data_IF_862612881255
#
_entry.id   IF_862612881255
#
_cell.length_a   1.000
_cell.length_b   1.000
_cell.length_c   1.000
_cell.angle_alpha   90.00
_cell.angle_beta   90.00
_cell.angle_gamma   90.00
#
_symmetry.space_group_name_H-M   'P 1'
#
loop_
_entity.id
_entity.type
_entity.pdbx_description
1 polymer ?
#
# COMPACT_ATOMS: atom_id res chain seq x y z
N UNK A 1 41.65 9.58 0.56
CA UNK A 1 42.54 9.71 -1.07
C UNK A 1 41.85 8.53 -1.95
N UNK A 2 41.41 7.16 -1.88
CA UNK A 2 41.08 6.27 -2.88
C UNK A 2 39.72 6.51 -2.97
N UNK A 3 38.75 6.70 -2.11
CA UNK A 3 37.49 6.98 -2.04
C UNK A 3 37.11 8.20 -3.17
N UNK A 4 37.99 9.11 -2.82
CA UNK A 4 37.65 10.22 -3.65
C UNK A 4 37.90 10.21 -5.00
N UNK A 5 38.76 9.61 -5.85
CA UNK A 5 39.20 9.62 -7.16
C UNK A 5 38.33 8.76 -7.54
N UNK A 6 37.95 7.35 -6.87
CA UNK A 6 36.79 6.34 -7.43
C UNK A 6 35.61 7.19 -7.65
N UNK A 7 35.15 8.05 -6.61
CA UNK A 7 33.87 8.76 -7.06
C UNK A 7 33.92 9.29 -8.08
N UNK A 8 35.07 10.68 -8.48
CA UNK A 8 35.18 11.36 -9.50
C UNK A 8 35.33 10.92 -10.87
N UNK A 9 35.98 9.20 -10.68
CA UNK A 9 36.12 9.01 -11.95
C UNK A 9 34.78 7.79 -12.38
N UNK A 10 34.13 7.13 -11.16
CA UNK A 10 32.39 6.78 -11.47
C UNK A 10 31.77 8.36 -12.16
N UNK A 11 31.64 9.06 -11.54
CA UNK A 11 30.77 10.12 -11.85
C UNK A 11 31.11 10.82 -13.13
N UNK A 12 32.33 10.71 -13.43
CA UNK A 12 33.07 10.75 -14.86
C UNK A 12 32.24 10.45 -16.31
N UNK A 13 32.72 8.62 -15.61
CA UNK A 13 32.44 7.28 -16.85
C UNK A 13 30.55 7.68 -16.80
N UNK A 14 30.31 7.77 -15.56
CA UNK A 14 28.32 7.94 -15.63
C UNK A 14 28.07 9.31 -17.05
N UNK A 15 28.50 10.49 -16.41
CA UNK A 15 28.43 11.20 -17.52
C UNK A 15 29.30 11.19 -18.79
N UNK A 16 30.02 10.73 -18.74
CA UNK A 16 30.30 10.10 -20.53
C UNK A 16 29.50 8.98 -20.82
N UNK A 17 29.01 8.09 -20.54
CA UNK A 17 28.10 7.29 -20.98
C UNK A 17 26.69 7.98 -21.31
N UNK A 18 26.20 9.06 -20.40
CA UNK A 18 24.77 9.17 -20.52
C UNK A 18 24.78 10.36 -22.14
N UNK A 19 26.20 11.10 -21.88
CA UNK A 19 26.64 11.92 -23.12
C UNK A 19 26.14 11.19 -24.67
N UNK A 20 26.83 10.13 -24.58
CA UNK A 20 27.35 8.78 -25.81
C UNK A 20 25.81 8.46 -25.71
N UNK A 21 25.34 8.07 -24.64
CA UNK A 21 23.77 7.31 -25.03
C UNK A 21 23.06 8.05 -25.48
N UNK A 22 22.50 9.38 -25.12
CA UNK A 22 21.79 10.71 -25.92
C UNK A 22 22.36 10.89 -27.43
N UNK A 23 23.66 11.31 -27.34
CA UNK A 23 24.34 11.72 -28.47
C UNK A 23 24.57 11.03 -30.04
N UNK A 24 25.06 9.30 -29.32
CA UNK A 24 25.13 8.23 -30.30
C UNK A 24 24.47 6.97 -30.93
N UNK A 25 24.11 6.58 -29.44
CA UNK A 25 23.47 5.41 -29.41
C UNK A 25 22.32 5.36 -29.40
N UNK A 26 21.41 6.41 -28.87
CA UNK A 26 19.57 6.87 -29.64
C UNK A 26 19.54 6.74 -30.96
N UNK A 27 20.06 7.78 -31.77
CA UNK A 27 19.95 8.30 -32.94
C UNK A 27 20.44 7.40 -33.61
N UNK A 28 21.22 6.61 -33.26
CA UNK A 28 21.95 5.28 -34.39
C UNK A 28 21.80 3.94 -34.12
N UNK A 29 20.63 3.98 -33.02
CA UNK A 29 20.38 2.11 -33.05
C UNK A 29 19.31 1.25 -33.72
N UNK A 30 18.77 2.37 -35.10
CA UNK A 30 17.82 1.59 -35.64
C UNK A 30 16.29 1.67 -35.18
N UNK A 31 16.33 1.78 -34.34
CA UNK A 31 14.55 2.12 -33.43
C UNK A 31 14.67 3.55 -34.02
N UNK A 32 13.37 3.97 -34.82
CA UNK A 32 12.80 4.96 -34.90
C UNK A 32 12.18 5.42 -33.23
N UNK A 33 11.41 5.05 -32.70
CA UNK A 33 11.04 5.33 -31.21
C UNK A 33 11.57 5.83 -30.15
N UNK A 34 12.90 5.37 -30.00
CA UNK A 34 14.04 5.09 -28.82
C UNK A 34 14.77 6.47 -29.25
N UNK A 35 14.85 6.96 -30.79
CA UNK A 35 15.72 8.09 -31.24
C UNK A 35 14.80 8.96 -31.48
N UNK A 36 13.58 9.14 -31.36
CA UNK A 36 12.87 10.06 -30.60
C UNK A 36 12.17 10.32 -29.31
N UNK A 37 12.06 9.17 -28.77
CA UNK A 37 12.16 9.93 -26.79
C UNK A 37 13.25 9.88 -26.56
N UNK A 38 14.72 9.99 -26.57
CA UNK A 38 15.81 10.03 -25.64
C UNK A 38 16.18 11.34 -26.30
N UNK A 39 16.39 12.24 -25.52
CA UNK A 39 16.56 13.78 -25.90
C UNK A 39 17.37 14.31 -24.87
N UNK A 40 16.95 14.11 -23.47
CA UNK A 40 17.49 14.48 -22.44
C UNK A 40 17.67 13.97 -21.34
N UNK A 41 18.71 13.75 -20.17
CA UNK A 41 18.57 12.81 -19.38
C UNK A 41 17.34 12.44 -18.61
N UNK A 42 16.66 13.42 -18.58
CA UNK A 42 15.54 12.81 -17.97
C UNK A 42 14.68 11.73 -18.72
N UNK A 43 14.55 11.63 -19.80
CA UNK A 43 13.97 10.53 -20.63
C UNK A 43 14.87 9.54 -20.79
N UNK A 44 16.34 9.62 -20.42
CA UNK A 44 17.36 8.24 -20.27
C UNK A 44 16.63 7.76 -19.06
N UNK A 45 16.14 8.71 -17.81
CA UNK A 45 15.86 8.47 -16.65
C UNK A 45 14.40 7.60 -16.55
N UNK A 46 13.24 8.40 -17.61
CA UNK A 46 12.35 7.69 -17.25
C UNK A 46 11.98 6.39 -18.50
N UNK A 47 12.85 6.27 -19.42
CA UNK A 47 13.55 4.85 -20.04
C UNK A 47 13.69 3.86 -19.30
N UNK A 48 15.13 4.01 -18.86
CA UNK A 48 15.80 3.12 -18.44
C UNK A 48 15.14 2.86 -16.71
N UNK A 49 14.25 3.53 -16.41
CA UNK A 49 13.79 3.39 -15.05
C UNK A 49 14.84 3.57 -13.70
N UNK A 50 16.06 4.06 -13.88
CA UNK A 50 17.32 4.44 -12.84
C UNK A 50 17.87 5.81 -13.30
N UNK A 51 18.21 6.76 -12.30
CA UNK A 51 18.51 8.06 -12.44
C UNK A 51 20.10 8.00 -12.75
N UNK A 52 20.20 8.70 -13.61
CA UNK A 52 21.71 8.60 -14.21
C UNK A 52 22.59 10.15 -13.39
N UNK A 53 22.07 10.80 -13.07
CA UNK A 53 22.46 11.92 -12.42
C UNK A 53 22.65 11.88 -10.51
N UNK A 54 22.52 10.56 -10.40
CA UNK A 54 22.99 10.28 -8.97
C UNK A 54 24.54 10.42 -8.38
N UNK A 55 25.09 10.83 -7.89
CA UNK A 55 26.04 10.72 -6.82
C UNK A 55 26.60 9.68 -6.41
N UNK A 56 27.75 9.55 -6.62
CA UNK A 56 28.31 7.92 -6.20
C UNK A 56 28.49 7.87 -4.44
N UNK A 57 27.86 9.07 -3.84
CA UNK A 57 27.44 9.08 -2.46
C UNK A 57 26.29 7.99 -1.87
N UNK A 58 25.45 7.91 -2.86
CA UNK A 58 23.85 7.53 -2.61
C UNK A 58 24.35 5.77 -3.08
N UNK A 59 24.14 5.38 -1.59
CA UNK A 59 24.30 3.73 -2.15
C UNK A 59 22.72 3.27 -1.94
N UNK A 60 22.76 2.22 -2.13
CA UNK A 60 21.52 0.85 -2.55
C UNK A 60 21.78 0.00 -2.25
N UNK A 61 21.02 -1.25 -2.43
CA UNK A 61 21.22 -2.22 -2.05
C UNK A 61 20.61 -2.87 -3.67
N UNK A 62 21.17 -3.70 -4.38
CA UNK A 62 20.72 -4.46 -5.93
C UNK A 62 18.80 -4.39 -5.92
N UNK A 63 18.77 -5.04 -4.85
CA UNK A 63 16.80 -5.11 -4.96
C UNK A 63 16.11 -4.18 -4.50
N UNK A 64 16.77 -3.06 -3.68
CA UNK A 64 15.83 -2.09 -3.32
C UNK A 64 15.62 -1.45 -4.91
N UNK A 65 16.83 -1.37 -5.76
CA UNK A 65 16.89 -0.59 -7.01
C UNK A 65 15.79 -1.06 -8.04
N UNK A 66 16.01 -2.11 -8.18
CA UNK A 66 15.08 -3.29 -9.11
C UNK A 66 13.90 -2.37 -8.37
N UNK A 67 13.46 -3.12 -7.08
CA UNK A 67 12.23 -2.22 -7.02
C UNK A 67 11.17 -1.43 -6.70
N UNK A 68 12.36 -0.26 -6.98
CA UNK A 68 12.14 1.56 -7.28
C UNK A 68 11.75 1.32 -8.73
N UNK A 69 12.37 0.99 -9.32
CA UNK A 69 12.42 0.96 -10.79
C UNK A 69 11.31 0.57 -11.40
N UNK A 70 10.92 -0.62 -10.55
CA UNK A 70 9.38 -1.45 -11.36
C UNK A 70 8.39 -0.88 -10.40
N UNK A 71 8.23 -0.42 -9.79
CA UNK A 71 7.37 0.57 -9.02
C UNK A 71 7.16 1.57 -9.50
N UNK A 72 8.14 2.76 -9.95
CA UNK A 72 8.21 3.96 -11.26
C UNK A 72 7.64 3.20 -12.34
N UNK A 73 7.56 2.38 -12.82
CA UNK A 73 7.24 1.91 -14.35
C UNK A 73 5.87 1.71 -14.09
N UNK A 74 5.25 0.88 -12.73
CA UNK A 74 3.86 0.57 -12.33
C UNK A 74 2.82 2.09 -12.36
N UNK A 75 3.66 2.82 -11.57
CA UNK A 75 3.19 3.97 -11.15
C UNK A 75 3.27 4.95 -12.68
N UNK A 76 3.94 5.02 -13.75
CA UNK A 76 3.72 5.20 -15.28
C UNK A 76 2.94 4.85 -16.03
N UNK A 77 2.41 3.59 -15.90
CA UNK A 77 1.25 2.90 -16.37
C UNK A 77 0.19 3.59 -15.83
N UNK A 78 -0.17 3.13 -14.55
CA UNK A 78 -1.51 3.70 -13.13
C UNK A 78 -1.79 5.33 -13.94
N UNK A 79 -1.06 6.02 -13.97
CA UNK A 79 -1.12 7.83 -14.36
C UNK A 79 -1.09 7.45 -15.95
N UNK A 80 -1.20 6.95 -16.96
CA UNK A 80 -1.17 7.17 -18.80
C UNK A 80 -0.13 7.42 -18.94
N UNK A 81 0.99 7.55 -18.62
CA UNK A 81 2.40 8.13 -18.86
C UNK A 81 3.21 7.22 -19.66
N UNK A 82 3.04 5.88 -19.78
CA UNK A 82 3.68 5.01 -20.63
C UNK A 82 2.90 4.50 -21.90
N UNK A 83 3.21 4.70 -23.23
CA UNK A 83 2.77 4.50 -24.44
C UNK A 83 2.42 3.20 -24.26
N UNK A 84 1.14 3.13 -25.52
CA UNK A 84 1.16 1.37 -25.56
C UNK A 84 -0.25 0.77 -24.73
N UNK A 85 -0.25 1.55 -23.08
CA UNK A 85 -1.52 1.60 -22.05
C UNK A 85 -2.54 2.11 -22.25
N UNK A 86 -3.83 1.82 -22.83
CA UNK A 86 -4.94 2.26 -22.55
C UNK A 86 -5.44 1.75 -21.12
N UNK A 87 -5.39 3.14 -20.65
CA UNK A 87 -6.30 3.00 -19.02
C UNK A 87 -7.79 2.22 -19.17
N UNK A 88 -8.67 2.72 -19.98
CA UNK A 88 -9.75 1.32 -20.41
C UNK A 88 -9.49 0.10 -20.14
N UNK A 89 -8.31 -1.07 -20.26
CA UNK A 89 -7.79 -1.79 -20.13
C UNK A 89 -7.38 -2.09 -18.90
N UNK A 90 -6.91 -1.87 -17.54
CA UNK A 90 -6.62 -1.81 -16.11
C UNK A 90 -7.78 -2.61 -15.30
N UNK A 91 -7.86 -3.33 -15.09
CA UNK A 91 -8.16 -3.35 -14.12
C UNK A 91 -8.36 -2.90 -12.67
N UNK A 92 -9.80 -2.35 -12.55
CA UNK A 92 -9.82 -1.18 -11.44
C UNK A 92 -9.59 -1.77 -9.93
N UNK A 93 -9.91 -2.78 -9.49
CA UNK A 93 -9.71 -3.65 -8.19
C UNK A 93 -8.28 -4.00 -8.03
N UNK A 94 -7.52 -3.91 -9.18
CA UNK A 94 -5.50 -4.05 -9.00
C UNK A 94 -5.05 -2.60 -8.72
N UNK A 95 -5.89 -1.78 -9.52
CA UNK A 95 -5.13 -0.11 -9.42
C UNK A 95 -5.76 0.34 -8.03
N UNK A 96 -6.96 -0.12 -7.54
CA UNK A 96 -7.27 -0.13 -6.38
C UNK A 96 -5.88 -0.52 -5.17
N UNK A 97 -5.76 -1.82 -5.29
CA UNK A 97 -4.82 -2.33 -4.51
C UNK A 97 -3.41 -1.71 -4.44
N UNK A 98 -3.06 -1.50 -5.76
CA UNK A 98 -2.24 -0.91 -5.94
C UNK A 98 -1.45 0.62 -5.19
N UNK A 99 -2.76 1.53 -5.45
CA UNK A 99 -2.88 2.48 -4.99
C UNK A 99 -3.31 2.73 -3.14
N UNK A 100 -3.71 1.66 -2.61
CA UNK A 100 -3.84 1.44 -1.23
C UNK A 100 -2.60 1.06 -0.36
N UNK A 101 -2.03 0.64 -1.32
CA UNK A 101 -0.68 0.62 -0.68
C UNK A 101 0.54 -0.65 -0.98
N UNK A 102 -0.18 -1.31 -1.98
CA UNK A 102 1.00 -2.43 -2.62
C UNK A 102 2.02 -1.72 -3.20
N UNK A 103 1.38 -0.55 -3.76
CA UNK A 103 3.24 0.80 -4.08
C UNK A 103 4.24 0.67 -3.35
N UNK A 104 3.55 0.16 -1.66
CA UNK A 104 4.81 0.27 -0.99
C UNK A 104 5.27 -0.78 -0.33
N UNK A 105 6.30 -1.05 -0.66
CA UNK A 105 7.15 -2.57 0.25
C UNK A 105 6.80 -2.80 1.78
N UNK A 106 6.84 -1.31 2.54
CA UNK A 106 6.33 -1.46 4.17
C UNK A 106 4.61 -1.62 4.58
N UNK A 107 3.85 -1.33 3.76
CA UNK A 107 2.47 -1.53 3.73
C UNK A 107 2.10 -3.01 2.84
N UNK A 108 2.50 -3.45 2.13
CA UNK A 108 2.61 -4.82 1.39
C UNK A 108 2.95 -5.89 2.46
N UNK A 109 4.62 -5.45 3.04
CA UNK A 109 5.05 -6.48 3.93
C UNK A 109 4.02 -6.46 5.30
N UNK A 110 3.26 -5.27 5.41
CA UNK A 110 2.23 -5.44 6.39
C UNK A 110 1.21 -5.88 6.53
N UNK A 111 0.66 -6.31 5.16
CA UNK A 111 -0.41 -7.08 5.08
C UNK A 111 -0.35 -8.43 4.54
N UNK A 112 1.17 -8.74 3.82
CA UNK A 112 1.67 -10.14 4.15
C UNK A 112 1.76 -11.05 5.80
N UNK A 113 2.08 -9.87 6.45
CA UNK A 113 2.60 -10.15 7.77
C UNK A 113 1.00 -10.50 8.65
N UNK A 114 0.27 -9.40 8.41
CA UNK A 114 -1.36 -9.88 8.82
C UNK A 114 -2.13 -11.25 8.54
N UNK A 115 -1.79 -11.42 6.99
CA UNK A 115 -2.49 -12.78 6.53
C UNK A 115 -1.93 -13.77 7.38
N UNK A 116 -0.44 -13.75 7.67
CA UNK A 116 0.07 -14.93 8.24
C UNK A 116 0.25 -15.01 9.90
N UNK A 117 0.41 -13.89 10.49
CA UNK A 117 0.16 -13.37 11.79
C UNK A 117 -0.53 -12.63 12.35
N UNK A 118 -1.86 -12.99 12.07
CA UNK A 118 -2.79 -11.69 12.81
C UNK A 118 -2.57 -11.72 14.27
N UNK A 119 -2.17 -12.38 14.80
CA UNK A 119 -1.88 -12.08 16.48
C UNK A 119 -0.93 -10.87 16.69
N UNK A 120 -0.45 -10.77 15.93
CA UNK A 120 0.58 -9.44 15.65
C UNK A 120 0.02 -7.79 15.72
N UNK A 121 -1.48 -8.09 15.22
CA UNK A 121 -2.06 -6.45 14.65
C UNK A 121 -3.55 -7.04 15.72
N UNK A 122 -3.85 -7.98 16.18
CA UNK A 122 -4.94 -7.96 17.26
C UNK A 122 -4.75 -7.11 18.72
N UNK A 123 -5.43 -5.78 18.41
CA UNK A 123 -5.78 -5.13 19.87
C UNK A 123 -7.18 -5.68 20.03
N UNK A 124 -7.74 -6.01 21.46
CA UNK A 124 -8.91 -6.33 22.01
C UNK A 124 -9.84 -4.83 22.14
N UNK A 125 -8.62 -3.77 22.52
CA UNK A 125 -9.73 -2.39 22.30
C UNK A 125 -9.90 -1.92 21.10
N UNK A 126 -9.26 -2.30 19.60
CA UNK A 126 -9.22 -1.64 18.78
C UNK A 126 -10.57 -2.76 17.61
N UNK A 127 -11.40 -3.87 18.57
CA UNK A 127 -12.10 -4.43 17.54
C UNK A 127 -12.83 -3.53 16.94
N UNK A 128 -13.22 -3.65 15.79
CA UNK A 128 -14.06 -3.25 14.49
C UNK A 128 -15.60 -3.91 15.04
N UNK A 129 -16.87 -3.42 14.81
CA UNK A 129 -17.94 -3.55 15.24
C UNK A 129 -18.30 -4.10 16.85
N UNK A 130 -17.69 -3.13 17.51
CA UNK A 130 -17.78 -3.23 18.85
C UNK A 130 -19.52 -3.54 18.89
N UNK A 131 -20.34 -4.14 20.03
CA UNK A 131 -21.64 -3.79 20.37
C UNK A 131 -21.48 -2.72 21.44
N UNK A 132 -22.64 -1.87 21.51
CA UNK A 132 -23.08 -0.83 22.17
C UNK A 132 -22.61 -1.59 23.80
N UNK A 133 -23.00 -2.78 24.69
CA UNK A 133 -23.08 -3.39 25.47
C UNK A 133 -21.62 -3.54 25.98
N UNK A 134 -20.50 -3.67 24.70
CA UNK A 134 -18.75 -4.03 24.89
C UNK A 134 -18.33 -2.68 25.51
N UNK A 135 -19.05 -1.41 24.79
CA UNK A 135 -18.35 -0.61 24.77
C UNK A 135 -18.62 0.54 25.93
N UNK A 136 -20.14 -0.04 26.63
CA UNK A 136 -20.27 0.35 28.22
C UNK A 136 -19.24 -0.47 28.99
N UNK A 137 -19.08 -2.01 28.79
CA UNK A 137 -18.00 -2.11 29.78
C UNK A 137 -17.23 -1.88 30.23
N UNK A 138 -16.40 -1.41 28.85
CA UNK A 138 -15.23 -0.40 28.60
C UNK A 138 -14.99 0.52 29.32
N UNK A 139 -15.75 0.92 29.22
CA UNK A 139 -16.02 2.59 29.86
C UNK A 139 -16.62 2.16 31.38
N UNK A 140 -17.29 1.43 31.68
CA UNK A 140 -17.37 1.16 33.13
C UNK A 140 -15.79 0.89 33.40
N UNK A 141 -14.76 -0.19 32.94
CA UNK A 141 -13.71 -0.67 33.48
C UNK A 141 -12.19 0.42 33.47
N UNK A 142 -12.39 1.37 32.62
CA UNK A 142 -11.79 2.56 32.47
C UNK A 142 -11.98 3.71 33.72
N UNK A 143 -13.14 3.73 34.21
CA UNK A 143 -13.33 4.66 35.25
C UNK A 143 -13.17 4.39 36.49
N UNK A 144 -12.85 3.06 36.57
CA UNK A 144 -12.57 2.96 38.33
C UNK A 144 -11.89 2.29 38.24
N UNK A 145 -10.71 2.10 39.33
CA UNK A 145 -9.28 1.18 39.28
C UNK A 145 -9.99 -0.07 39.25
N UNK A 146 -8.94 -0.77 38.66
CA UNK A 146 -9.35 -2.05 38.23
C UNK A 146 -8.72 -2.87 39.46
N UNK A 147 -9.77 -3.74 39.80
CA UNK A 147 -9.79 -4.51 41.75
C UNK A 147 -10.71 -5.57 41.25
N UNK A 148 -10.46 -7.05 41.67
CA UNK A 148 -11.32 -8.03 41.44
C UNK A 148 -12.72 -7.87 41.71
N UNK A 149 -13.09 -6.75 42.85
CA UNK A 149 -14.84 -6.63 43.00
C UNK A 149 -15.01 -5.68 41.47
N UNK A 150 -14.37 -4.48 41.09
CA UNK A 150 -14.49 -3.47 40.16
C UNK A 150 -15.16 -4.27 38.81
N UNK A 151 -13.81 -5.23 38.36
CA UNK A 151 -13.88 -5.99 37.19
C UNK A 151 -15.20 -7.34 37.39
N UNK A 152 -15.53 -7.87 38.71
CA UNK A 152 -16.66 -8.76 38.82
C UNK A 152 -18.06 -7.80 38.42
N UNK A 153 -18.20 -6.89 38.98
CA UNK A 153 -19.68 -5.69 38.90
C UNK A 153 -19.63 -5.14 37.07
N UNK A 154 -18.20 -4.61 36.48
CA UNK A 154 -18.02 -4.33 35.88
C UNK A 154 -18.86 -5.71 34.18
N UNK A 155 -18.43 -7.26 34.80
CA UNK A 155 -19.08 -7.77 34.04
C UNK A 155 -20.38 -8.77 34.78
N UNK A 156 -20.91 -8.12 35.65
CA UNK A 156 -22.10 -8.24 35.56
C UNK A 156 -22.91 -7.30 35.24
N UNK A 157 -22.74 -6.22 35.16
CA UNK A 157 -23.91 -5.14 34.07
C UNK A 157 -23.41 -5.52 33.15
N UNK A 158 -22.27 -6.10 31.95
CA UNK A 158 -22.35 -6.57 31.08
C UNK A 158 -23.72 -7.53 30.26
N UNK A 159 -23.55 -8.62 31.57
CA UNK A 159 -24.28 -9.89 31.57
C UNK A 159 -25.41 -9.22 31.17
N UNK A 160 -26.18 -8.76 32.16
CA UNK A 160 -27.86 -8.27 32.63
C UNK A 160 -28.06 -7.33 31.18
N UNK A 161 -27.38 -6.85 30.46
CA UNK A 161 -27.90 -6.12 29.09
C UNK A 161 -27.53 -7.20 28.09
N UNK A 162 -26.49 -7.96 28.31
CA UNK A 162 -26.64 -9.00 27.49
C UNK A 162 -27.95 -10.05 27.60
N UNK A 163 -28.46 -10.69 28.76
CA UNK A 163 -29.86 -10.89 29.21
C UNK A 163 -31.12 -10.43 28.15
N UNK A 164 -30.91 -8.63 28.57
CA UNK A 164 -31.69 -8.40 27.43
C UNK A 164 -32.09 -8.63 25.91
N UNK A 165 -30.82 -8.62 24.88
CA UNK A 165 -30.60 -8.63 24.08
C UNK A 165 -31.04 -10.22 23.71
N UNK A 166 -30.76 -11.02 24.59
CA UNK A 166 -30.96 -12.70 23.98
C UNK A 166 -32.63 -13.39 24.46
N UNK A 167 -32.94 -12.37 25.22
CA UNK A 167 -34.36 -12.37 24.72
C UNK A 167 -34.85 -11.78 23.99
N UNK A 168 -34.78 -11.31 23.00
CA UNK A 168 -36.02 -10.68 22.17
C UNK A 168 -36.51 -11.26 21.79
N UNK A 169 -37.81 -10.67 21.51
CA UNK A 169 -39.36 -11.53 20.49
C UNK A 169 -39.25 -10.65 18.87
N UNK A 170 -39.30 -11.60 18.24
CA UNK A 170 -39.37 -10.85 16.98
C UNK A 170 -41.12 -11.22 16.51
N UNK A 171 -41.06 -9.62 16.33
CA UNK A 171 -42.56 -9.32 16.31
C UNK A 171 -43.53 -9.20 14.74
N UNK A 172 -42.44 -9.04 13.84
CA UNK A 172 -42.76 -8.84 12.54
C UNK A 172 -41.38 -8.86 11.26
N UNK A 173 -41.35 -8.70 10.54
CA UNK A 173 -40.26 -8.60 9.62
C UNK A 173 -40.66 -7.69 8.50
N UNK A 174 -39.67 -7.20 7.41
CA UNK A 174 -40.00 -6.65 6.63
C UNK A 174 -38.70 -6.75 5.63
N UNK A 175 -39.11 -6.94 3.85
CA UNK A 175 -37.96 -6.88 2.86
C UNK A 175 -37.96 -5.94 2.07
N UNK A 176 -36.77 -5.01 2.12
CA UNK A 176 -36.65 -4.51 0.97
C UNK A 176 -36.69 -4.41 -0.74
N UNK A 177 -36.42 -5.86 -1.31
CA UNK A 177 -36.99 -6.47 -2.16
C UNK A 177 -38.39 -7.40 -2.89
N UNK A 178 -38.44 -7.59 -3.91
CA UNK A 178 -40.06 -8.30 -3.84
C UNK A 178 -39.16 -9.68 -3.78
N UNK A 179 -37.97 -10.14 -4.86
CA UNK A 179 -37.26 -11.38 -4.74
C UNK A 179 -36.92 -11.67 -3.49
N UNK A 180 -37.43 -12.57 -3.28
CA UNK A 180 -37.24 -13.06 -1.53
C UNK A 180 -35.33 -13.43 -1.59
N UNK A 181 -34.81 -14.33 -2.35
CA UNK A 181 -33.46 -14.41 -2.84
C UNK A 181 -32.43 -13.23 -2.55
N UNK A 182 -33.20 -12.15 -2.64
CA UNK A 182 -32.34 -11.02 -3.37
C UNK A 182 -32.17 -9.57 -1.96
N UNK A 183 -33.41 -9.92 -1.54
CA UNK A 183 -33.82 -8.47 -0.25
C UNK A 183 -32.72 -8.80 0.82
N UNK A 184 -32.30 -8.07 2.00
CA UNK A 184 -32.28 -7.67 3.36
C UNK A 184 -33.52 -7.51 3.98
N UNK A 185 -33.77 -8.68 4.87
CA UNK A 185 -34.80 -8.68 5.85
C UNK A 185 -34.12 -8.08 7.35
N UNK A 186 -35.27 -7.17 7.65
CA UNK A 186 -35.19 -6.08 8.74
C UNK A 186 -36.64 -6.68 9.87
#
# INVERSE_FOLDING_TARGET
>A
MSTTISSELNQGYRGALLAYYIGQYAPNSGDTTLSNMIKTSDDVYEYLLIDPLVTNDVETSRVAQAMSSIQQYINSIALNMEPGYNTQNLDTNQLKRWNKGADQYAIWGGYVELDSYPENYIDPTLRQDQTSCFNDLITELNQKTVSNDTAQQAVMGYLNKFEQVANLTIVSGYTDKRDQSKGTYY
#
